data_IF_776914046551
#
_entry.id   IF_776914046551
#
_cell.length_a   1.000
_cell.length_b   1.000
_cell.length_c   1.000
_cell.angle_alpha   90.00
_cell.angle_beta   90.00
_cell.angle_gamma   90.00
#
_symmetry.space_group_name_H-M   'P 1'
#
loop_
_entity.id
_entity.type
_entity.pdbx_description
1 polymer ?
#
# COMPACT_ATOMS: atom_id res chain seq x y z
N UNK A 1 1.10 -16.46 24.37
CA UNK A 1 1.77 -15.18 23.79
C UNK A 1 1.39 -14.24 24.12
N UNK A 2 2.58 -13.19 24.93
CA UNK A 2 2.24 -11.61 25.39
C UNK A 2 1.35 -11.11 24.17
N UNK A 3 0.62 -9.80 24.17
CA UNK A 3 0.26 -9.06 23.80
C UNK A 3 1.77 -8.73 22.44
N UNK A 4 1.71 -7.89 21.64
CA UNK A 4 2.44 -6.96 20.61
C UNK A 4 2.71 -6.05 21.10
N UNK A 5 3.79 -5.19 21.68
CA UNK A 5 3.73 -3.79 21.44
C UNK A 5 4.33 -2.97 20.61
N UNK A 6 3.06 -1.85 20.38
CA UNK A 6 3.25 -1.25 18.96
C UNK A 6 3.59 0.17 18.83
N UNK A 7 4.27 0.99 18.84
CA UNK A 7 3.98 2.33 18.61
C UNK A 7 3.85 2.69 17.13
N UNK A 8 3.47 4.09 17.53
CA UNK A 8 2.92 4.56 16.02
C UNK A 8 3.29 5.92 15.64
N UNK A 9 4.34 6.38 14.89
CA UNK A 9 4.84 7.47 14.32
C UNK A 9 3.81 8.17 13.25
N UNK A 10 3.53 9.20 13.81
CA UNK A 10 2.10 10.13 13.17
C UNK A 10 0.93 9.86 13.77
N UNK A 11 1.30 9.93 14.97
CA UNK A 11 -0.13 9.02 15.85
C UNK A 11 -1.66 10.64 16.06
N UNK A 12 -0.55 11.52 15.66
CA UNK A 12 -2.15 12.70 15.73
C UNK A 12 -2.44 13.00 14.08
N UNK A 13 -1.83 12.18 13.51
CA UNK A 13 -2.27 12.37 11.97
C UNK A 13 -3.37 11.71 11.35
N UNK A 14 -4.21 12.55 10.53
CA UNK A 14 -5.43 11.86 10.03
C UNK A 14 -5.53 10.09 10.16
N UNK A 15 -4.39 9.29 9.64
CA UNK A 15 -4.92 7.86 9.20
C UNK A 15 -3.86 7.20 10.84
N UNK A 16 -2.65 8.25 11.24
CA UNK A 16 -2.22 7.46 12.83
C UNK A 16 -3.16 7.75 13.87
N UNK A 17 -4.06 8.53 14.24
CA UNK A 17 -5.61 8.42 15.10
C UNK A 17 -6.30 7.44 15.13
N UNK A 18 -6.56 6.63 13.84
CA UNK A 18 -7.11 5.93 13.50
C UNK A 18 -6.64 4.80 13.75
N UNK A 19 -5.28 4.80 13.78
CA UNK A 19 -4.15 3.30 13.93
C UNK A 19 -4.27 2.98 15.69
N UNK A 20 -4.20 4.43 16.07
CA UNK A 20 -3.77 4.28 17.64
C UNK A 20 -5.23 4.03 18.11
N UNK A 21 -6.30 4.56 17.50
CA UNK A 21 -7.57 3.96 18.48
C UNK A 21 -8.16 2.55 17.78
N UNK A 22 -7.66 2.06 17.03
CA UNK A 22 -7.55 0.70 16.09
C UNK A 22 -6.77 -0.54 17.11
N UNK A 23 -5.77 -0.07 17.76
CA UNK A 23 -4.90 -0.69 18.10
C UNK A 23 -4.97 -0.91 19.59
N UNK A 24 -5.32 0.18 20.01
CA UNK A 24 -6.02 0.07 21.56
C UNK A 24 -7.28 -0.73 21.63
N UNK A 25 -7.60 -0.61 20.82
CA UNK A 25 -9.30 -1.87 20.81
C UNK A 25 -8.73 -3.32 20.40
N UNK A 26 -7.71 -3.89 20.10
CA UNK A 26 -7.23 -4.80 20.04
C UNK A 26 -6.72 -5.85 21.12
N UNK A 27 -7.68 -6.88 20.94
CA UNK A 27 -6.98 -7.38 22.39
C UNK A 27 -5.69 -8.26 22.34
N UNK A 28 -4.87 -7.66 21.58
CA UNK A 28 -3.98 -9.01 21.36
C UNK A 28 -2.78 -8.19 21.12
N UNK A 29 -2.80 -6.32 21.02
CA UNK A 29 -1.71 -5.69 20.93
C UNK A 29 -2.10 -4.85 22.23
N UNK A 30 -0.50 -3.77 22.01
CA UNK A 30 -0.71 -2.83 22.99
C UNK A 30 -0.11 -1.61 22.53
N UNK A 31 -0.70 -0.94 22.62
CA UNK A 31 -0.52 0.82 22.36
C UNK A 31 0.90 1.32 23.23
N UNK A 32 2.09 1.05 22.90
CA UNK A 32 2.90 1.39 24.14
C UNK A 32 3.61 3.03 23.86
N UNK A 33 3.42 3.90 22.71
CA UNK A 33 4.35 4.57 22.12
C UNK A 33 3.26 5.59 21.06
N UNK A 34 3.26 6.83 21.09
CA UNK A 34 2.24 7.28 20.22
C UNK A 34 3.35 8.93 20.17
N UNK A 35 3.72 8.91 18.79
CA UNK A 35 4.63 9.76 18.73
C UNK A 35 4.53 10.92 17.49
N UNK A 36 4.78 12.20 17.34
CA UNK A 36 4.36 12.92 16.34
C UNK A 36 5.60 13.79 15.73
N UNK A 37 5.56 14.77 15.47
CA UNK A 37 6.84 15.50 15.12
C UNK A 37 7.61 16.30 16.13
N UNK A 38 8.33 16.30 16.17
CA UNK A 38 9.28 16.82 16.84
C UNK A 38 9.69 16.11 18.30
N UNK A 39 9.67 14.62 18.41
CA UNK A 39 8.82 13.76 19.98
C UNK A 39 9.95 13.15 19.48
N UNK A 40 11.02 12.63 20.34
CA UNK A 40 12.09 11.64 20.90
C UNK A 40 11.59 10.27 20.00
N UNK A 41 12.21 9.84 19.31
CA UNK A 41 12.78 8.21 19.14
C UNK A 41 12.52 7.46 19.81
N UNK A 42 13.64 8.15 20.95
CA UNK A 42 14.23 7.07 22.18
C UNK A 42 13.32 6.48 23.01
N UNK A 43 11.55 7.36 22.69
CA UNK A 43 10.10 6.89 23.72
C UNK A 43 9.82 5.41 23.28
N UNK A 44 10.57 4.82 22.12
CA UNK A 44 10.11 3.60 21.51
C UNK A 44 10.78 2.99 21.82
N UNK A 45 11.77 2.57 22.32
CA UNK A 45 12.70 1.82 22.57
C UNK A 45 12.72 1.93 24.40
N UNK A 46 12.34 2.97 24.52
CA UNK A 46 12.22 2.90 26.63
C UNK A 46 10.97 2.56 27.09
N UNK A 47 9.82 2.35 25.63
CA UNK A 47 8.73 2.02 26.27
C UNK A 47 8.68 -0.01 25.63
N UNK A 48 9.78 -0.04 24.91
CA UNK A 48 10.00 -1.61 24.40
C UNK A 48 9.07 -2.03 23.33
N UNK A 49 8.77 -0.95 22.38
CA UNK A 49 8.01 -1.24 21.41
C UNK A 49 9.07 -2.39 20.42
N UNK A 50 7.64 -3.45 20.30
CA UNK A 50 8.42 -4.44 18.94
C UNK A 50 7.96 -3.69 18.03
N UNK A 51 7.30 -3.44 17.26
CA UNK A 51 6.93 -2.91 16.15
C UNK A 51 6.59 -1.55 16.21
N UNK A 52 6.65 -0.66 14.88
CA UNK A 52 6.26 0.63 14.57
C UNK A 52 5.02 0.72 13.38
N UNK A 53 4.01 1.18 13.59
CA UNK A 53 3.03 1.79 12.42
C UNK A 53 3.67 2.80 11.95
N UNK A 54 4.11 3.40 10.55
CA UNK A 54 4.68 4.70 10.31
C UNK A 54 3.57 5.33 8.99
N UNK A 55 2.80 6.50 9.99
CA UNK A 55 1.98 7.27 8.72
C UNK A 55 2.60 8.47 8.79
N UNK A 56 3.77 8.92 8.74
CA UNK A 56 4.41 10.30 9.06
C UNK A 56 4.37 10.78 7.27
N UNK A 57 5.62 11.34 7.33
CA UNK A 57 6.22 11.91 5.39
C UNK A 57 6.96 11.44 5.08
N UNK A 58 7.54 11.77 3.64
CA UNK A 58 8.48 10.67 2.81
C UNK A 58 9.43 11.37 3.49
N UNK A 59 9.90 12.95 4.02
CA UNK A 59 11.19 13.36 4.63
C UNK A 59 11.62 12.51 5.92
N UNK A 60 10.48 12.27 7.05
CA UNK A 60 10.78 11.77 8.10
C UNK A 60 10.71 10.19 8.16
N UNK A 61 10.43 9.74 7.07
CA UNK A 61 10.37 7.95 7.15
C UNK A 61 11.56 7.80 7.10
N UNK A 62 12.41 7.77 6.40
CA UNK A 62 13.99 7.21 6.29
C UNK A 62 14.70 7.41 7.60
N UNK A 63 14.92 8.33 8.55
CA UNK A 63 15.26 8.44 9.86
C UNK A 63 14.46 8.04 10.27
N UNK A 64 13.31 7.46 10.23
CA UNK A 64 12.12 6.54 11.50
C UNK A 64 12.96 5.62 11.63
N UNK A 65 12.88 4.74 9.76
CA UNK A 65 13.47 3.19 10.15
C UNK A 65 14.68 3.37 10.08
N UNK A 66 15.71 4.28 9.76
CA UNK A 66 17.29 4.05 10.28
C UNK A 66 17.08 4.01 11.82
N UNK A 67 16.80 4.70 12.79
CA UNK A 67 16.32 4.64 14.25
C UNK A 67 15.83 2.78 14.90
N UNK A 68 14.58 2.70 14.27
CA UNK A 68 13.57 1.53 14.25
C UNK A 68 14.75 0.14 14.02
N UNK A 69 15.47 0.41 13.26
CA UNK A 69 16.23 -1.38 12.75
C UNK A 69 17.22 -1.57 13.68
N UNK A 70 17.89 -0.06 13.64
CA UNK A 70 18.86 -0.02 15.01
C UNK A 70 19.18 -0.12 16.04
N UNK A 71 17.65 -0.46 16.37
CA UNK A 71 16.92 -1.29 18.07
C UNK A 71 16.41 -1.85 17.78
N UNK A 72 16.25 -2.94 16.59
CA UNK A 72 15.82 -4.38 16.95
C UNK A 72 14.28 -3.66 16.62
N UNK A 73 13.81 -2.54 15.77
CA UNK A 73 12.11 -2.93 16.04
C UNK A 73 11.66 -2.96 14.73
N UNK A 74 10.84 -3.97 14.65
CA UNK A 74 9.95 -3.83 12.99
C UNK A 74 8.86 -2.77 12.51
N UNK A 75 8.71 -3.02 11.12
CA UNK A 75 8.29 -1.72 11.28
C UNK A 75 7.36 -1.95 10.01
N UNK A 76 5.77 -1.25 10.07
CA UNK A 76 5.24 -1.65 8.96
C UNK A 76 4.72 -0.20 8.55
N UNK A 77 5.03 0.24 7.50
CA UNK A 77 5.49 1.22 6.62
C UNK A 77 4.18 1.75 5.87
N UNK A 78 3.22 3.03 5.59
CA UNK A 78 2.08 3.40 5.05
C UNK A 78 2.63 4.76 4.47
N UNK A 79 3.72 5.02 4.91
CA UNK A 79 4.25 6.54 4.25
C UNK A 79 4.83 6.29 3.01
N UNK A 80 4.11 7.04 1.62
CA UNK A 80 4.79 6.91 0.48
C UNK A 80 6.07 7.66 -0.15
N UNK A 81 6.64 7.57 -0.74
CA UNK A 81 8.03 8.08 -1.40
C UNK A 81 8.80 7.50 -1.33
N UNK A 82 8.88 6.11 -1.63
CA UNK A 82 9.69 5.40 -1.84
C UNK A 82 10.59 4.97 -2.96
N UNK A 83 11.71 5.25 -2.98
CA UNK A 83 12.41 4.92 -4.53
C UNK A 83 12.95 3.42 -4.60
N UNK A 84 13.56 3.34 -5.38
CA UNK A 84 15.08 2.09 -5.61
C UNK A 84 16.23 2.75 -4.28
N UNK A 85 16.06 3.19 -5.06
CA UNK A 85 17.50 3.98 -3.60
C UNK A 85 16.95 3.59 -2.54
N UNK A 86 15.97 4.47 -2.11
CA UNK A 86 15.27 4.56 -0.72
C UNK A 86 15.21 2.47 0.00
N UNK A 87 14.61 2.33 -1.20
CA UNK A 87 14.04 0.63 -1.13
C UNK A 87 15.42 -0.45 -0.92
N UNK A 88 16.97 0.18 -1.56
CA UNK A 88 18.26 -0.18 -1.36
C UNK A 88 18.79 0.05 -0.17
N UNK A 89 18.68 0.99 0.38
CA UNK A 89 19.16 1.76 2.01
C UNK A 89 18.50 0.94 2.80
N UNK A 90 17.00 0.44 3.21
CA UNK A 90 16.19 -0.18 4.09
C UNK A 90 16.72 -1.34 4.17
N UNK A 91 17.20 -2.28 2.58
CA UNK A 91 17.84 -4.01 2.47
C UNK A 91 18.63 -3.46 3.33
N UNK A 92 19.95 -2.13 3.16
CA UNK A 92 21.04 -2.28 3.53
C UNK A 92 21.48 -2.09 4.88
N UNK A 93 20.24 -1.58 5.94
CA UNK A 93 20.13 -1.67 7.57
C UNK A 93 19.52 -2.72 8.31
N UNK A 94 18.75 -3.21 7.33
CA UNK A 94 17.99 -4.71 8.04
C UNK A 94 19.38 -5.47 7.53
N UNK A 95 20.14 -5.72 6.25
CA UNK A 95 21.24 -6.76 6.72
C UNK A 95 22.57 -6.80 7.73
N UNK A 96 22.70 -5.07 7.96
CA UNK A 96 23.35 -4.49 8.98
C UNK A 96 22.83 -5.00 10.47
N UNK A 97 22.07 -5.44 10.65
CA UNK A 97 21.62 -6.07 12.00
C UNK A 97 21.88 -6.32 12.73
N UNK A 98 22.24 -7.53 13.89
CA UNK A 98 22.96 -8.21 14.39
C UNK A 98 22.37 -9.82 14.03
N UNK A 99 22.64 -10.80 14.33
CA UNK A 99 22.00 -12.20 13.86
C UNK A 99 20.98 -12.73 15.33
N UNK A 100 19.60 -12.38 14.60
CA UNK A 100 18.68 -12.67 16.07
C UNK A 100 17.81 -11.69 16.42
N UNK A 101 18.40 -10.66 15.65
CA UNK A 101 18.21 -9.38 16.19
C UNK A 101 17.29 -8.15 14.81
N UNK A 102 17.51 -9.13 13.95
CA UNK A 102 17.04 -8.53 12.67
C UNK A 102 15.95 -7.92 13.04
N UNK A 103 15.35 -6.79 11.74
CA UNK A 103 14.10 -6.28 12.13
C UNK A 103 13.30 -6.68 10.96
N UNK A 104 11.90 -6.62 10.54
CA UNK A 104 11.50 -7.26 9.49
C UNK A 104 10.80 -5.63 8.98
N UNK A 105 10.77 -5.59 7.82
CA UNK A 105 10.12 -4.13 7.43
C UNK A 105 9.29 -4.46 6.41
N UNK A 106 7.67 -3.92 6.70
CA UNK A 106 6.47 -3.89 5.52
C UNK A 106 6.78 -2.19 5.17
N UNK A 107 6.47 -2.60 4.03
CA UNK A 107 6.62 -1.07 2.89
C UNK A 107 5.25 -1.51 2.37
N UNK A 108 3.92 -0.93 2.17
CA UNK A 108 2.65 -1.01 1.72
C UNK A 108 1.97 -0.17 0.89
N UNK A 109 2.17 0.23 -0.35
CA UNK A 109 1.40 1.38 -0.67
C UNK A 109 -0.02 1.69 -0.79
N UNK A 110 -0.40 0.47 0.04
CA UNK A 110 -1.74 0.47 0.20
C UNK A 110 -2.01 -0.48 1.05
N UNK A 111 -2.91 0.33 2.19
CA UNK A 111 -3.59 -1.04 2.98
C UNK A 111 -5.01 -1.35 3.28
N UNK A 112 -5.64 -0.70 2.44
CA UNK A 112 -6.95 -1.25 2.03
C UNK A 112 -6.98 -2.54 1.46
N UNK A 113 -7.31 -3.51 2.15
CA UNK A 113 -7.28 -5.36 1.92
C UNK A 113 -8.23 -5.38 0.50
N UNK A 114 -9.17 -4.60 0.37
CA UNK A 114 -10.04 -4.57 -0.71
C UNK A 114 -9.28 -3.85 -2.10
N UNK A 115 -8.34 -2.86 -2.20
CA UNK A 115 -7.55 -2.48 -2.87
C UNK A 115 -6.37 -3.44 -3.35
N UNK A 116 -5.85 -4.48 -2.47
CA UNK A 116 -4.63 -4.84 -2.22
C UNK A 116 -4.94 -6.39 -3.25
N UNK A 117 -6.32 -7.17 -3.05
CA UNK A 117 -7.30 -8.12 -3.70
C UNK A 117 -8.03 -7.48 -5.07
N UNK A 118 -8.18 -6.48 -5.26
CA UNK A 118 -8.55 -6.14 -6.41
C UNK A 118 -7.27 -5.56 -7.37
N UNK A 119 -6.36 -5.41 -6.78
CA UNK A 119 -4.98 -5.56 -7.91
C UNK A 119 -4.15 -7.16 -7.95
N UNK A 120 -4.70 -8.20 -6.98
CA UNK A 120 -4.28 -9.70 -7.29
C UNK A 120 -5.39 -9.96 -8.34
N UNK A 121 -6.66 -9.45 -8.14
CA UNK A 121 -7.42 -10.62 -8.81
C UNK A 121 -7.47 -10.20 -10.07
N UNK A 122 -7.03 -8.74 -10.68
CA UNK A 122 -7.26 -7.99 -11.80
C UNK A 122 -5.70 -8.78 -12.77
N UNK A 123 -4.55 -8.87 -11.99
CA UNK A 123 -3.08 -10.07 -12.27
C UNK A 123 -3.74 -11.01 -12.60
N UNK A 124 -4.98 -11.65 -12.18
CA UNK A 124 -5.22 -13.52 -12.14
C UNK A 124 -6.06 -13.22 -13.74
N UNK A 125 -6.98 -11.94 -13.72
CA UNK A 125 -8.38 -12.43 -14.79
C UNK A 125 -7.35 -11.59 -16.29
N UNK A 126 -6.32 -10.79 -16.14
CA UNK A 126 -5.72 -10.74 -16.97
C UNK A 126 -5.52 -11.19 -18.50
N UNK A 127 -4.65 -12.43 -18.29
CA UNK A 127 -4.47 -13.06 -19.56
C UNK A 127 -5.87 -14.12 -20.06
N UNK A 128 -7.08 -13.90 -19.25
CA UNK A 128 -8.87 -14.00 -19.80
C UNK A 128 -9.19 -13.25 -21.16
N UNK A 129 -9.07 -12.04 -21.13
CA UNK A 129 -9.78 -11.35 -21.61
C UNK A 129 -8.95 -10.31 -22.71
N UNK A 130 -8.89 -9.74 -23.81
CA UNK A 130 -8.82 -8.58 -24.73
C UNK A 130 -8.40 -7.59 -24.60
N UNK A 131 -9.65 -6.98 -23.58
CA UNK A 131 -9.92 -5.76 -22.77
C UNK A 131 -9.49 -5.53 -21.62
N UNK A 132 -8.88 -4.72 -21.20
CA UNK A 132 -8.80 -4.33 -19.42
C UNK A 132 -8.65 -2.86 -19.68
N UNK A 133 -9.70 -2.23 -18.65
CA UNK A 133 -9.11 -0.87 -18.49
C UNK A 133 -9.46 -0.17 -16.96
N UNK A 134 -8.62 0.34 -16.16
CA UNK A 134 -8.71 0.93 -14.77
C UNK A 134 -9.18 2.39 -14.81
N UNK A 135 -10.36 2.38 -13.93
CA UNK A 135 -10.94 3.57 -13.44
C UNK A 135 -10.82 3.81 -12.01
N UNK A 136 -10.61 5.31 -11.95
CA UNK A 136 -10.04 5.44 -10.33
C UNK A 136 -10.84 6.80 -10.15
N UNK A 137 -11.33 6.54 -9.20
CA UNK A 137 -12.15 8.11 -8.46
C UNK A 137 -11.87 8.81 -6.73
N UNK A 138 -11.48 9.60 -6.73
CA UNK A 138 -10.91 10.70 -5.33
C UNK A 138 -11.77 11.65 -5.42
N UNK A 139 -11.60 11.83 -4.05
CA UNK A 139 -11.82 13.23 -3.85
C UNK A 139 -10.76 14.32 -4.43
N UNK A 140 -11.63 15.58 -4.50
CA UNK A 140 -10.89 16.71 -5.18
C UNK A 140 -9.25 17.28 -4.76
N UNK A 141 -8.88 16.60 -3.82
CA UNK A 141 -7.65 17.30 -3.41
C UNK A 141 -6.46 16.53 -3.37
N UNK A 142 -6.57 15.45 -4.32
CA UNK A 142 -6.08 14.27 -4.40
C UNK A 142 -5.00 15.38 -5.33
N UNK A 143 -3.89 15.28 -5.27
CA UNK A 143 -2.75 16.02 -5.87
C UNK A 143 -2.17 15.18 -7.51
N UNK A 144 -2.05 13.87 -7.23
CA UNK A 144 -1.69 13.14 -8.07
C UNK A 144 -2.82 12.55 -8.94
N UNK A 145 -2.42 12.37 -10.07
CA UNK A 145 -3.41 11.65 -11.03
C UNK A 145 -2.72 10.96 -12.52
N UNK A 146 -2.83 9.32 -12.80
CA UNK A 146 -3.62 8.81 -12.33
C UNK A 146 -3.31 8.36 -10.16
N UNK A 147 -4.33 7.88 -9.61
CA UNK A 147 -3.60 7.19 -7.98
C UNK A 147 -2.05 6.14 -8.69
N UNK A 148 -1.41 6.56 -7.46
CA UNK A 148 -0.71 5.44 -6.79
C UNK A 148 -0.83 3.88 -7.13
N UNK A 149 -2.36 3.69 -6.73
CA UNK A 149 -2.65 2.71 -6.67
C UNK A 149 -3.28 1.79 -8.21
N UNK A 150 -3.67 3.02 -9.18
CA UNK A 150 -4.39 2.12 -10.38
C UNK A 150 -3.07 2.25 -11.16
N UNK A 151 -1.95 3.10 -11.41
CA UNK A 151 -0.87 2.98 -11.71
C UNK A 151 -0.19 1.23 -11.72
N UNK A 152 -0.27 1.05 -9.99
CA UNK A 152 0.35 -0.54 -9.89
C UNK A 152 -0.69 -1.39 -10.33
N UNK A 153 -1.96 -1.22 -10.41
CA UNK A 153 -3.09 -2.13 -10.91
C UNK A 153 -2.81 -2.35 -12.65
N UNK A 154 -2.92 -1.14 -13.06
CA UNK A 154 -2.39 -1.62 -14.85
C UNK A 154 -1.25 -1.70 -15.06
N UNK A 155 0.10 -1.80 -14.51
CA UNK A 155 1.08 -2.39 -14.50
C UNK A 155 1.20 -3.79 -14.59
N UNK A 156 0.66 -4.29 -13.17
CA UNK A 156 0.35 -5.68 -12.88
C UNK A 156 -0.98 -6.34 -14.17
N UNK A 157 -1.67 -5.60 -14.86
CA UNK A 157 -2.37 -6.40 -15.99
C UNK A 157 -1.47 -6.50 -16.78
N UNK A 158 -0.72 -5.24 -17.42
CA UNK A 158 -0.05 -5.17 -17.97
C UNK A 158 1.20 -6.35 -18.29
N UNK A 159 1.88 -6.48 -17.23
CA UNK A 159 2.95 -7.63 -17.20
C UNK A 159 1.93 -9.28 -17.10
N UNK A 160 1.05 -9.26 -16.71
CA UNK A 160 0.52 -10.66 -16.45
C UNK A 160 -0.13 -10.90 -18.12
N UNK A 161 -0.82 -9.77 -19.14
CA UNK A 161 -1.17 -9.77 -20.58
C UNK A 161 0.40 -10.33 -21.31
N UNK A 162 1.64 -9.57 -20.85
CA UNK A 162 2.27 -9.52 -21.73
C UNK A 162 2.94 -11.45 -21.20
N UNK A 163 2.96 -11.71 -20.47
CA UNK A 163 3.68 -13.16 -19.63
C UNK A 163 2.68 -14.34 -20.16
N UNK A 164 1.65 -13.76 -20.34
CA UNK A 164 0.30 -14.54 -21.19
C UNK A 164 0.35 -14.64 -22.79
N UNK A 165 1.63 -13.71 -23.17
CA UNK A 165 1.87 -13.71 -24.71
C UNK A 165 0.45 -12.35 -25.85
N UNK A 166 -0.33 -11.88 -24.42
CA UNK A 166 -1.41 -11.34 -25.22
C UNK A 166 -0.89 -9.94 -25.72
N UNK A 167 -1.35 -9.84 -27.37
CA UNK A 167 -0.83 -8.49 -28.10
C UNK A 167 -1.49 -7.27 -27.34
N UNK A 168 -1.70 -6.13 -28.03
CA UNK A 168 -2.11 -4.80 -28.16
C UNK A 168 -3.51 -4.82 -27.71
N UNK A 169 -4.29 -4.16 -27.01
CA UNK A 169 -5.61 -4.27 -26.38
C UNK A 169 -6.06 -3.52 -28.08
N UNK A 170 -7.80 -4.13 -28.49
CA UNK A 170 -8.20 -3.77 -29.54
C UNK A 170 -9.21 -2.27 -29.52
N UNK A 171 -8.33 -1.39 -30.18
CA UNK A 171 -9.01 -0.04 -30.39
C UNK A 171 -9.13 0.82 -31.37
N UNK A 172 -10.19 0.68 -31.88
CA UNK A 172 -10.32 1.22 -33.53
C UNK A 172 -10.46 2.89 -33.32
N UNK A 173 -10.42 3.27 -32.55
CA UNK A 173 -10.87 5.13 -32.44
C UNK A 173 -9.50 5.42 -33.93
N UNK A 174 -9.83 6.14 -34.84
CA UNK A 174 -9.39 7.21 -35.63
C UNK A 174 -9.47 8.53 -35.32
N UNK A 175 -10.63 8.96 -34.06
CA UNK A 175 -10.83 10.26 -34.00
C UNK A 175 -10.94 10.41 -32.59
N UNK A 176 -10.22 10.78 -32.04
CA UNK A 176 -10.47 11.56 -30.67
C UNK A 176 -9.77 13.27 -30.16
N UNK A 177 -10.60 13.28 -28.96
CA UNK A 177 -10.18 14.42 -28.04
C UNK A 177 -8.81 13.96 -27.00
N UNK A 178 -8.57 15.26 -27.08
CA UNK A 178 -7.00 14.68 -26.24
C UNK A 178 -7.57 14.45 -24.59
N UNK A 179 -7.12 13.72 -24.28
CA UNK A 179 -7.43 12.76 -22.53
C UNK A 179 -9.02 12.12 -22.49
N UNK A 180 -9.02 11.94 -23.70
CA UNK A 180 -10.28 11.14 -23.38
C UNK A 180 -10.71 9.54 -23.67
N UNK A 181 -9.58 8.96 -24.09
CA UNK A 181 -9.27 7.65 -23.86
C UNK A 181 -8.07 7.32 -22.41
N UNK A 182 -7.80 8.24 -21.37
CA UNK A 182 -7.18 8.12 -20.53
C UNK A 182 -5.96 8.40 -20.61
N UNK A 183 -5.28 8.26 -19.71
CA UNK A 183 -3.54 7.81 -19.53
C UNK A 183 -3.40 6.53 -19.83
N UNK A 184 -2.31 6.09 -21.00
CA UNK A 184 -1.27 4.97 -20.98
C UNK A 184 -0.88 5.00 -20.33
N UNK A 185 -0.91 3.41 -19.98
CA UNK A 185 -0.01 2.82 -18.34
C UNK A 185 0.34 1.62 -18.82
N UNK A 186 1.50 1.80 -19.45
CA UNK A 186 1.47 0.41 -20.15
C UNK A 186 0.72 -0.93 -21.01
N UNK A 187 0.29 -0.13 -22.02
CA UNK A 187 -1.10 -0.73 -23.08
C UNK A 187 -2.01 -0.66 -21.99
N UNK A 188 -2.30 -0.28 -20.87
CA UNK A 188 -3.76 -0.26 -20.05
C UNK A 188 -4.13 1.12 -20.01
N UNK A 189 -5.19 1.78 -20.39
CA UNK A 189 -5.93 2.77 -20.16
C UNK A 189 -6.55 3.06 -19.13
N UNK A 190 -5.85 4.18 -18.34
CA UNK A 190 -6.54 4.62 -17.00
C UNK A 190 -6.99 5.97 -16.38
N UNK A 191 -8.12 6.02 -16.01
CA UNK A 191 -9.07 7.24 -16.21
C UNK A 191 -9.08 7.56 -14.45
N UNK A 192 -8.66 8.92 -15.03
CA UNK A 192 -8.71 9.29 -12.98
C UNK A 192 -10.11 10.62 -12.97
N UNK A 193 -10.71 10.48 -12.01
CA UNK A 193 -12.26 10.69 -11.26
C UNK A 193 -11.61 11.75 -10.22
N UNK A 194 -11.67 13.19 -10.20
CA UNK A 194 -11.97 14.07 -9.32
C UNK A 194 -13.26 14.37 -8.92
N UNK A 195 -13.91 13.91 -7.49
CA UNK A 195 -15.30 14.23 -7.46
C UNK A 195 -15.61 14.65 -5.93
N UNK A 196 -16.22 15.40 -5.75
CA UNK A 196 -16.74 16.27 -4.14
C UNK A 196 -17.50 15.03 -3.91
N UNK A 197 -17.26 14.47 -2.81
CA UNK A 197 -18.26 13.61 -2.30
C UNK A 197 -17.89 12.20 -1.55
N UNK A 198 -16.33 12.46 -2.62
CA UNK A 198 -15.82 10.41 -3.19
C UNK A 198 -14.85 10.88 -2.30
N UNK A 199 -13.94 9.64 -1.58
CA UNK A 199 -12.99 9.08 -0.74
C UNK A 199 -11.87 8.39 -1.29
N UNK A 200 -12.11 6.84 -1.64
CA UNK A 200 -10.90 6.51 -2.98
C UNK A 200 -11.70 5.52 -3.30
N UNK A 201 -11.72 5.34 -4.40
CA UNK A 201 -12.04 4.44 -5.09
C UNK A 201 -11.65 3.87 -6.83
N UNK A 202 -11.46 2.40 -6.96
CA UNK A 202 -11.32 1.92 -8.12
C UNK A 202 -12.24 0.94 -9.27
N UNK A 203 -12.33 1.09 -10.18
CA UNK A 203 -12.68 -0.31 -11.02
C UNK A 203 -12.06 -0.48 -11.84
N UNK A 204 -11.84 -1.81 -11.74
CA UNK A 204 -10.85 -2.62 -13.18
C UNK A 204 -12.44 -2.91 -14.17
N UNK A 205 -12.09 -2.87 -15.46
CA UNK A 205 -13.05 -3.71 -16.07
C UNK A 205 -11.94 -4.44 -17.07
N UNK A 206 -12.86 -5.66 -17.16
CA UNK A 206 -11.99 -6.49 -18.05
C UNK A 206 -13.07 -6.97 -19.26
N UNK A 207 -13.04 -7.22 -20.76
CA UNK A 207 -14.22 -7.51 -21.70
C UNK A 207 -13.50 -8.30 -22.90
N UNK A 208 -14.43 -9.41 -23.18
CA UNK A 208 -14.45 -10.42 -23.87
C UNK A 208 -15.44 -11.07 -24.64
N UNK A 209 -15.48 -11.24 -26.01
CA UNK A 209 -17.06 -11.92 -26.50
C UNK A 209 -18.15 -11.94 -25.41
N UNK A 210 -18.87 -11.23 -25.58
CA UNK A 210 -20.23 -11.92 -24.34
C UNK A 210 -20.28 -11.77 -23.80
N UNK A 211 -19.08 -10.97 -22.95
CA UNK A 211 -19.08 -11.26 -21.46
C UNK A 211 -17.69 -9.81 -21.22
N UNK A 212 -18.36 -9.60 -19.52
CA UNK A 212 -17.07 -8.94 -18.96
C UNK A 212 -17.25 -9.14 -17.61
N UNK A 213 -16.09 -8.67 -17.29
CA UNK A 213 -15.51 -8.79 -15.32
C UNK A 213 -15.63 -7.07 -15.03
N UNK A 214 -15.92 -6.99 -13.61
CA UNK A 214 -15.99 -5.53 -13.33
C UNK A 214 -15.38 -5.94 -11.63
N UNK A 215 -14.42 -5.80 -11.18
CA UNK A 215 -13.48 -5.55 -10.27
C UNK A 215 -13.40 -4.37 -9.53
N UNK A 216 -14.46 -4.06 -8.42
CA UNK A 216 -14.89 -2.47 -7.68
C UNK A 216 -14.12 -2.66 -6.20
N UNK A 217 -13.69 -1.43 -6.13
CA UNK A 217 -12.97 -1.15 -4.67
C UNK A 217 -13.59 0.06 -4.02
N UNK A 218 -14.35 0.36 -2.78
CA UNK A 218 -14.52 1.54 -2.56
C UNK A 218 -14.04 1.15 -1.03
N UNK A 219 -13.19 3.01 -0.94
CA UNK A 219 -12.97 3.19 0.39
C UNK A 219 -13.76 4.27 0.96
N UNK A 220 -15.11 3.82 2.12
CA UNK A 220 -15.94 4.98 2.46
C UNK A 220 -15.44 5.35 3.46
N UNK A 221 -14.18 5.56 4.61
CA UNK A 221 -13.64 6.42 4.97
C UNK A 221 -11.86 5.84 4.99
N UNK A 222 -10.71 6.72 6.10
CA UNK A 222 -9.84 5.93 6.46
C UNK A 222 -10.01 5.02 6.99
N UNK A 223 -10.94 4.53 7.92
CA UNK A 223 -11.13 3.25 8.50
C UNK A 223 -10.58 1.93 7.82
N UNK A 224 -10.62 1.84 6.25
CA UNK A 224 -10.05 1.21 5.40
C UNK A 224 -9.06 0.42 5.44
N UNK A 225 -7.76 1.16 5.79
CA UNK A 225 -6.20 0.69 6.02
C UNK A 225 -6.06 0.09 7.20
N UNK A 226 -7.22 0.05 8.05
CA UNK A 226 -6.80 -0.44 9.63
C UNK A 226 -6.43 -2.12 9.13
N UNK A 227 -7.59 -2.39 8.84
CA UNK A 227 -7.41 -3.89 8.56
C UNK A 227 -5.68 -4.66 8.13
N UNK A 228 -5.51 -4.07 7.32
CA UNK A 228 -4.86 -4.33 6.79
C UNK A 228 -3.42 -3.90 7.13
N UNK A 229 -2.93 -2.93 8.05
CA UNK A 229 -1.93 -2.68 8.92
C UNK A 229 -1.99 -3.78 10.28
N UNK A 230 -3.08 -4.14 10.24
CA UNK A 230 -2.93 -4.53 11.81
C UNK A 230 -2.45 -6.46 11.05
N UNK A 231 -2.85 -6.51 10.06
CA UNK A 231 -2.53 -7.87 9.38
C UNK A 231 -0.77 -7.94 9.44
N UNK A 232 -0.33 -6.50 8.81
CA UNK A 232 1.23 -6.46 9.10
C UNK A 232 1.66 -6.36 10.44
N UNK A 233 0.99 -5.67 11.42
CA UNK A 233 1.63 -5.77 12.51
C UNK A 233 1.37 -7.02 13.34
N UNK A 234 0.43 -7.74 13.22
CA UNK A 234 0.13 -9.62 13.46
C UNK A 234 1.50 -10.38 12.81
N UNK A 235 1.66 -9.97 11.54
CA UNK A 235 2.93 -11.24 11.02
C UNK A 235 3.75 -11.02 10.52
N UNK A 236 4.89 -9.51 10.54
CA UNK A 236 6.08 -9.11 10.42
C UNK A 236 6.78 -10.03 11.08
N UNK A 237 6.70 -10.43 12.07
CA UNK A 237 7.52 -11.55 13.09
C UNK A 237 7.91 -12.81 11.77
N UNK A 238 7.15 -13.35 11.30
CA UNK A 238 6.98 -14.50 10.16
C UNK A 238 7.58 -13.99 9.00
N UNK A 239 7.94 -12.64 8.46
CA UNK A 239 8.71 -12.39 7.55
C UNK A 239 9.91 -11.46 7.10
N UNK A 240 10.47 -12.26 7.13
CA UNK A 240 11.95 -11.60 7.00
C UNK A 240 12.77 -10.69 6.06
N UNK A 241 13.29 -9.62 7.10
CA UNK A 241 13.54 -8.88 5.46
C UNK A 241 12.99 -7.68 5.64
N UNK A 242 13.12 -7.09 4.10
CA UNK A 242 11.83 -6.31 3.22
C UNK A 242 10.75 -6.75 2.26
N UNK A 243 9.39 -6.50 3.09
CA UNK A 243 8.33 -6.93 1.92
C UNK A 243 7.94 -5.86 1.44
N UNK A 244 7.64 -5.63 0.56
CA UNK A 244 7.22 -4.51 -0.47
C UNK A 244 6.01 -5.24 -1.06
N UNK A 245 4.36 -4.17 -0.75
CA UNK A 245 3.36 -4.83 -0.64
C UNK A 245 2.99 -6.37 0.06
N UNK A 246 1.25 -5.32 0.18
CA UNK A 246 1.00 -6.56 1.40
C UNK A 246 0.25 -7.71 0.82
N UNK A 247 0.22 -8.06 -0.14
CA UNK A 247 -0.14 -8.93 -0.96
C UNK A 247 0.40 -10.35 -0.21
N UNK A 248 2.00 -10.85 0.29
CA UNK A 248 2.52 -11.57 0.65
C UNK A 248 1.86 -12.24 2.03
N UNK A 249 1.90 -10.75 3.16
CA UNK A 249 0.96 -10.95 4.30
C UNK A 249 -0.38 -11.60 4.32
N UNK A 250 -0.94 -11.76 2.86
CA UNK A 250 -2.50 -12.19 2.90
C UNK A 250 -2.56 -13.79 1.91
N UNK A 251 -1.05 -14.12 1.93
CA UNK A 251 -0.85 -15.56 0.99
C UNK A 251 -1.52 -15.60 -0.13
N UNK A 252 -1.55 -14.77 -0.79
CA UNK A 252 -1.62 -13.74 -2.33
C UNK A 252 -0.64 -14.03 -3.38
#
# INVERSE_FOLDING_TARGET
MGNIKVGVLGAKGKVGSTICEAVEAADDLDLVAQLDFGDDLAALSEAGAEVIVDFTQPDAVMGNLEYCLANGIHAVVGTTGFTPERLDQVRSWIEAGEEGRRSNVLIAPNFAISAVLTMRFSEIAAPYFESAEVIEMHHPHKKDAPSGTAIHTAEGIARARREAGLGAQPDATEQSLEGSRGADVEGVPVHAVRMTGAVAHETVIFGTEGQSLTIKQDSYSRTSFVPGVLVGVRKIADHEGLTVGLESYLGL
#
